data_IF_403375044498
#
_entry.id   IF_403375044498
#
_cell.length_a   1.000
_cell.length_b   1.000
_cell.length_c   1.000
_cell.angle_alpha   90.00
_cell.angle_beta   90.00
_cell.angle_gamma   90.00
#
_symmetry.space_group_name_H-M   'P 1'
#
loop_
_entity.id
_entity.type
_entity.pdbx_description
1 polymer ?
#
# COMPACT_ATOMS: atom_id res chain seq x y z
N UNK A 1 16.22 7.74 14.53
CA UNK A 1 15.39 6.93 14.91
C UNK A 1 14.05 7.87 14.38
N UNK A 2 13.16 7.19 14.00
CA UNK A 2 11.74 7.22 12.81
C UNK A 2 10.89 8.27 14.08
N UNK A 3 10.47 9.40 14.06
CA UNK A 3 9.79 9.90 15.26
C UNK A 3 8.75 9.25 15.43
N UNK A 4 7.71 8.52 14.93
CA UNK A 4 6.56 7.95 14.65
C UNK A 4 7.09 6.82 15.71
N UNK A 5 7.81 5.96 15.54
CA UNK A 5 8.74 4.83 16.22
C UNK A 5 9.07 5.22 17.97
N UNK A 6 9.96 5.94 18.01
CA UNK A 6 9.95 7.04 19.28
C UNK A 6 8.60 7.33 19.97
N UNK A 7 7.31 7.98 19.25
CA UNK A 7 6.18 8.26 19.86
C UNK A 7 5.78 7.20 20.74
N UNK A 8 5.52 5.79 19.59
CA UNK A 8 4.87 4.58 20.29
C UNK A 8 5.74 4.07 21.20
N UNK A 9 6.91 3.97 21.19
CA UNK A 9 7.85 3.57 22.16
C UNK A 9 7.21 4.18 23.64
N UNK A 10 7.42 5.55 23.09
CA UNK A 10 6.69 6.70 24.33
C UNK A 10 5.21 6.10 25.34
N UNK A 11 4.49 6.23 24.38
CA UNK A 11 2.82 5.61 24.03
C UNK A 11 3.20 3.99 25.30
N UNK A 12 3.51 3.30 24.47
CA UNK A 12 3.79 1.89 25.01
C UNK A 12 4.42 2.04 27.02
N UNK A 13 5.84 2.73 26.56
CA UNK A 13 5.65 2.85 27.75
C UNK A 13 4.92 3.43 29.34
N UNK A 14 4.49 4.68 28.57
CA UNK A 14 3.55 5.21 29.62
C UNK A 14 2.24 4.72 29.89
N UNK A 15 1.37 3.95 29.00
CA UNK A 15 0.80 2.49 29.39
C UNK A 15 0.88 1.82 30.25
N UNK A 16 1.90 1.29 30.26
CA UNK A 16 2.82 0.27 31.60
C UNK A 16 2.74 1.52 32.58
N UNK A 17 3.16 1.91 32.63
CA UNK A 17 3.40 3.06 33.97
C UNK A 17 2.29 4.18 34.49
N UNK A 18 1.26 3.64 33.78
CA UNK A 18 0.15 4.92 34.23
C UNK A 18 0.04 4.69 35.68
N UNK A 19 0.49 3.88 36.44
CA UNK A 19 0.05 4.25 37.88
C UNK A 19 1.28 4.18 38.59
N UNK A 20 2.49 4.79 38.18
CA UNK A 20 3.55 4.83 38.15
C UNK A 20 3.96 6.66 38.45
N UNK A 21 4.24 7.24 39.68
CA UNK A 21 4.41 8.55 40.12
C UNK A 21 5.57 8.77 39.56
N UNK A 22 6.65 8.27 38.82
CA UNK A 22 8.05 8.72 38.50
C UNK A 22 8.28 9.46 38.22
N UNK A 23 9.45 10.00 38.05
CA UNK A 23 10.44 10.72 37.14
C UNK A 23 10.39 10.03 35.56
N UNK A 24 10.82 10.63 34.71
CA UNK A 24 10.66 10.35 33.06
C UNK A 24 12.26 10.23 32.29
N UNK A 25 12.97 10.60 33.27
CA UNK A 25 14.48 10.74 32.71
C UNK A 25 15.10 9.41 31.47
N UNK A 26 14.58 8.20 31.88
CA UNK A 26 15.13 7.12 31.00
C UNK A 26 14.54 7.46 30.08
N UNK A 27 13.36 7.23 29.68
CA UNK A 27 13.09 7.44 28.16
C UNK A 27 13.92 8.48 27.15
N UNK A 28 14.07 9.74 27.87
CA UNK A 28 15.16 10.72 27.05
C UNK A 28 16.02 10.27 26.88
N UNK A 29 16.68 9.42 27.60
CA UNK A 29 18.18 9.38 28.21
C UNK A 29 18.52 8.12 27.21
N UNK A 30 17.49 6.55 26.81
CA UNK A 30 17.47 5.89 26.25
C UNK A 30 17.58 6.04 24.46
N UNK A 31 16.66 6.84 24.19
CA UNK A 31 16.51 7.87 22.67
C UNK A 31 17.37 8.72 22.19
N UNK A 32 18.64 9.11 23.62
CA UNK A 32 19.99 9.72 22.88
C UNK A 32 19.23 11.34 22.82
N UNK A 33 17.66 11.80 23.28
CA UNK A 33 17.18 12.96 23.09
C UNK A 33 16.67 13.74 23.83
N UNK A 34 16.97 15.12 24.34
CA UNK A 34 16.78 15.98 24.88
C UNK A 34 15.07 16.09 25.53
N UNK A 35 14.85 16.45 26.82
CA UNK A 35 12.90 16.10 26.59
C UNK A 35 12.38 17.23 26.19
N UNK A 36 12.93 18.36 25.58
CA UNK A 36 12.23 18.98 24.90
C UNK A 36 12.08 18.47 23.72
N UNK A 37 13.12 18.44 23.16
CA UNK A 37 13.00 17.31 21.79
C UNK A 37 11.80 16.47 21.96
N UNK A 38 11.85 15.11 22.55
CA UNK A 38 10.73 14.49 22.74
C UNK A 38 9.03 14.76 23.18
N UNK A 39 9.38 15.54 23.45
CA UNK A 39 8.33 16.84 24.13
C UNK A 39 7.61 17.52 22.65
N UNK A 40 8.41 17.57 21.59
CA UNK A 40 8.12 18.61 20.59
C UNK A 40 8.05 17.47 19.67
N UNK A 41 8.51 16.26 19.23
CA UNK A 41 8.06 15.48 18.76
C UNK A 41 6.86 14.19 18.79
N UNK A 42 6.82 14.39 20.16
CA UNK A 42 5.64 13.35 20.49
C UNK A 42 4.51 14.82 20.19
N UNK A 43 4.56 15.88 20.65
CA UNK A 43 3.31 17.20 19.86
C UNK A 43 3.04 16.78 18.61
N UNK A 44 4.19 17.23 17.86
CA UNK A 44 3.68 17.00 16.05
C UNK A 44 2.52 15.84 15.61
N UNK A 45 2.95 14.67 16.69
CA UNK A 45 2.61 13.13 15.68
C UNK A 45 1.24 13.60 16.61
N UNK A 46 0.72 13.89 17.76
CA UNK A 46 -0.30 13.71 18.62
C UNK A 46 -0.90 14.81 18.95
N UNK A 47 -0.94 15.82 18.45
CA UNK A 47 -1.05 17.28 18.72
C UNK A 47 -1.47 17.87 20.51
N UNK A 48 -0.55 16.58 21.33
CA UNK A 48 -0.78 17.08 22.52
C UNK A 48 0.40 16.85 23.52
N UNK A 49 1.05 17.21 24.84
CA UNK A 49 2.18 16.94 25.39
C UNK A 49 2.07 15.55 26.09
N UNK A 50 3.36 14.99 26.18
CA UNK A 50 3.40 14.01 27.20
C UNK A 50 2.73 13.24 28.45
N UNK A 51 2.75 15.13 28.87
CA UNK A 51 2.40 15.04 30.70
C UNK A 51 1.07 14.61 30.34
N UNK A 52 0.38 15.60 29.36
CA UNK A 52 -1.14 15.85 29.18
C UNK A 52 -2.13 14.98 28.80
N UNK A 53 -1.10 13.78 27.59
CA UNK A 53 -1.65 12.74 27.37
C UNK A 53 -1.48 11.43 28.67
N UNK A 54 -0.61 11.60 29.59
CA UNK A 54 -0.40 10.91 30.60
C UNK A 54 -1.34 11.00 30.97
N UNK A 55 -1.64 12.58 31.84
CA UNK A 55 -2.89 13.00 32.98
C UNK A 55 -4.15 12.38 32.16
N UNK A 56 -4.53 12.59 31.05
CA UNK A 56 -5.99 12.34 30.63
C UNK A 56 -6.15 10.50 30.53
N UNK A 57 -4.88 9.78 30.41
CA UNK A 57 -5.41 8.55 30.95
C UNK A 57 -5.19 8.04 32.33
N UNK A 58 -4.43 8.49 32.77
CA UNK A 58 -4.59 8.48 34.44
C UNK A 58 -6.11 8.73 34.89
N UNK A 59 -6.63 9.60 34.26
CA UNK A 59 -8.40 10.10 34.78
C UNK A 59 -9.21 9.06 34.28
N UNK A 60 -8.74 8.65 33.14
CA UNK A 60 -9.24 7.66 32.24
C UNK A 60 -9.65 6.16 32.59
N UNK A 61 -8.36 5.96 33.36
CA UNK A 61 -8.00 4.56 34.32
C UNK A 61 -8.62 4.66 35.57
N UNK A 62 -8.78 5.70 36.12
CA UNK A 62 -9.11 6.41 37.45
C UNK A 62 -10.89 5.93 37.38
N UNK A 63 -11.61 6.63 36.40
CA UNK A 63 -12.79 6.90 36.08
C UNK A 63 -13.36 5.39 35.96
N UNK A 64 -12.61 4.39 35.19
CA UNK A 64 -12.96 2.80 35.08
C UNK A 64 -13.57 2.18 36.07
N UNK A 65 -11.82 2.59 37.44
CA UNK A 65 -11.57 1.90 38.32
C UNK A 65 -12.88 2.22 39.53
N UNK A 66 -13.44 3.42 38.96
CA UNK A 66 -14.43 3.94 39.94
C UNK A 66 -16.12 3.58 39.36
N UNK A 67 -15.95 3.60 38.47
CA UNK A 67 -17.59 2.61 37.84
C UNK A 67 -17.31 1.54 37.95
N UNK A 68 -16.19 0.45 38.31
CA UNK A 68 -16.02 -0.39 38.66
C UNK A 68 -16.14 -1.05 40.68
N UNK A 69 -16.50 0.07 40.94
CA UNK A 69 -16.92 0.12 42.57
C UNK A 69 -15.31 0.08 43.52
N UNK A 70 -14.37 0.78 43.07
CA UNK A 70 -13.02 0.70 43.72
C UNK A 70 -13.25 2.25 44.53
N UNK A 71 -12.54 1.99 46.01
CA UNK A 71 -13.14 2.83 46.68
C UNK A 71 -11.99 4.21 46.55
N UNK A 72 -12.49 5.90 46.20
CA UNK A 72 -12.01 6.89 45.49
C UNK A 72 -10.47 6.73 46.75
N UNK A 73 -10.58 6.46 47.74
CA UNK A 73 -9.00 7.13 48.15
C UNK A 73 -7.71 6.12 47.25
N UNK A 74 -7.92 4.46 47.14
CA UNK A 74 -7.53 3.93 46.79
C UNK A 74 -7.07 4.01 45.02
N UNK A 75 -7.89 4.45 44.40
CA UNK A 75 -7.43 5.06 42.95
C UNK A 75 -6.69 6.46 43.01
N UNK A 76 -6.89 6.71 43.85
CA UNK A 76 -6.24 8.49 44.57
C UNK A 76 -4.46 8.27 44.39
N UNK A 77 -4.26 7.46 45.06
CA UNK A 77 -3.41 6.68 45.42
C UNK A 77 -2.48 5.71 44.73
N UNK A 78 -3.39 4.87 43.14
CA UNK A 78 -2.85 4.09 42.85
C UNK A 78 -2.28 4.93 40.99
N UNK A 79 -3.12 6.22 41.03
CA UNK A 79 -2.59 6.68 40.10
C UNK A 79 -2.06 8.49 40.34
N UNK A 80 -1.02 8.12 41.37
CA UNK A 80 -0.14 9.22 41.73
C UNK A 80 -0.23 10.13 42.50
N UNK A 81 -2.04 10.40 42.61
CA UNK A 81 -2.28 11.93 43.10
C UNK A 81 -1.71 11.56 44.60
N UNK A 82 -1.23 13.18 45.04
CA UNK A 82 -0.58 13.44 46.75
C UNK A 82 -1.74 13.52 47.74
N UNK A 83 -3.20 13.78 47.07
CA UNK A 83 -4.34 13.76 47.72
C UNK A 83 -5.56 13.76 47.08
N UNK A 84 -6.78 13.27 48.05
CA UNK A 84 -7.80 13.14 47.44
C UNK A 84 -8.37 14.75 46.86
N UNK A 85 -8.07 15.46 47.36
CA UNK A 85 -8.56 16.61 47.10
C UNK A 85 -8.30 17.67 45.90
N UNK A 86 -6.51 16.97 45.46
CA UNK A 86 -5.74 17.04 44.17
C UNK A 86 -6.65 16.35 42.82
N UNK A 87 -6.59 14.99 43.08
CA UNK A 87 -7.32 14.13 42.46
C UNK A 87 -9.00 14.44 41.92
N UNK A 88 -9.77 14.86 43.08
CA UNK A 88 -11.06 15.47 42.65
C UNK A 88 -11.06 16.84 41.85
N UNK A 89 -9.99 17.46 42.16
CA UNK A 89 -10.04 19.05 41.21
C UNK A 89 -9.70 18.22 39.83
N UNK A 90 -8.84 17.72 39.36
CA UNK A 90 -8.09 17.07 38.46
C UNK A 90 -9.52 16.67 37.91
N UNK A 91 -10.16 15.54 38.59
CA UNK A 91 -11.04 14.58 37.45
C UNK A 91 -12.60 15.69 37.37
N UNK A 92 -12.88 16.68 38.22
CA UNK A 92 -14.09 17.15 38.19
C UNK A 92 -13.82 18.60 36.99
N UNK A 93 -12.19 19.04 36.59
CA UNK A 93 -11.97 20.06 35.70
C UNK A 93 -11.96 18.65 34.49
N UNK A 94 -12.05 17.97 34.39
CA UNK A 94 -11.70 16.90 33.13
C UNK A 94 -13.19 16.28 32.83
N UNK A 95 -13.36 16.16 33.56
CA UNK A 95 -15.07 14.63 33.35
C UNK A 95 -16.32 16.07 33.85
N UNK A 96 -15.82 17.36 34.45
CA UNK A 96 -16.81 17.95 34.99
C UNK A 96 -17.64 17.47 36.00
N UNK A 97 -17.61 16.06 36.68
CA UNK A 97 -17.93 15.62 38.08
C UNK A 97 -16.92 15.16 38.66
N UNK A 98 -17.26 14.94 39.58
CA UNK A 98 -17.00 14.45 40.75
C UNK A 98 -16.58 12.97 40.93
N UNK A 99 -15.04 12.44 41.25
CA UNK A 99 -15.00 11.17 41.53
C UNK A 99 -16.63 10.41 42.77
N UNK A 100 -17.06 10.98 43.36
CA UNK A 100 -18.36 10.39 44.37
C UNK A 100 -19.26 10.37 43.51
N UNK A 101 -19.77 11.68 42.80
CA UNK A 101 -21.05 12.14 41.92
C UNK A 101 -20.85 10.72 40.82
N UNK A 102 -19.81 10.43 40.22
CA UNK A 102 -19.51 9.34 39.42
C UNK A 102 -20.24 7.98 39.98
N UNK A 103 -19.75 7.78 41.18
CA UNK A 103 -20.15 6.47 41.59
C UNK A 103 -21.67 6.20 41.69
N UNK A 104 -22.31 7.46 42.23
CA UNK A 104 -23.57 7.47 42.62
C UNK A 104 -24.54 7.63 40.92
N UNK A 105 -24.27 8.00 40.11
CA UNK A 105 -24.53 8.02 38.18
C UNK A 105 -24.75 6.94 38.09
N UNK A 106 -26.21 6.68 37.41
CA UNK A 106 -26.68 5.57 36.44
C UNK A 106 -25.97 5.50 35.35
N UNK A 107 -25.98 4.45 34.36
CA UNK A 107 -25.40 4.38 33.02
C UNK A 107 -26.08 5.18 32.13
N UNK A 108 -26.97 5.80 32.24
CA UNK A 108 -27.47 6.83 31.52
C UNK A 108 -27.45 8.05 31.62
N UNK A 109 -26.82 8.36 32.69
CA UNK A 109 -26.19 10.24 33.38
C UNK A 109 -24.91 10.42 33.09
N UNK A 110 -23.68 8.80 32.47
CA UNK A 110 -22.42 8.94 32.41
C UNK A 110 -22.35 9.80 30.97
N UNK A 111 -22.25 10.99 30.58
CA UNK A 111 -22.01 11.98 29.51
C UNK A 111 -20.80 12.10 28.99
N UNK A 112 -20.13 11.86 30.21
CA UNK A 112 -18.68 12.48 30.11
C UNK A 112 -17.40 11.22 29.12
N UNK A 113 -18.34 10.25 29.17
CA UNK A 113 -17.88 8.56 28.27
C UNK A 113 -16.84 9.26 27.04
N UNK A 114 -17.93 10.21 26.67
CA UNK A 114 -16.89 11.00 25.57
C UNK A 114 -16.16 11.44 25.94
N UNK A 115 -15.40 11.89 26.71
CA UNK A 115 -14.17 12.49 27.53
C UNK A 115 -13.02 11.67 27.76
N UNK A 116 -13.27 10.58 27.95
CA UNK A 116 -12.15 9.77 28.13
C UNK A 116 -11.06 9.58 26.93
N UNK A 117 -9.97 9.34 27.47
CA UNK A 117 -8.82 9.09 26.37
C UNK A 117 -8.18 7.49 26.33
N UNK A 118 -8.33 7.27 25.43
CA UNK A 118 -8.65 6.45 24.86
C UNK A 118 -6.79 6.17 24.64
N UNK A 119 -5.95 4.81 25.13
CA UNK A 119 -4.46 5.17 24.45
C UNK A 119 -4.59 5.16 22.96
N UNK A 120 -3.06 6.01 23.22
CA UNK A 120 -3.03 6.40 21.43
C UNK A 120 -2.93 5.15 20.47
N UNK A 121 -3.84 4.79 19.69
CA UNK A 121 -3.75 4.18 18.75
C UNK A 121 -2.74 4.43 17.54
N UNK A 122 -1.56 4.34 17.40
CA UNK A 122 -0.71 4.36 16.84
C UNK A 122 -0.36 3.15 16.50
N UNK A 123 0.31 2.73 15.11
CA UNK A 123 0.58 1.49 14.35
C UNK A 123 1.94 1.39 13.37
N UNK A 124 2.92 0.80 13.47
CA UNK A 124 3.50 0.68 12.43
C UNK A 124 4.17 -0.52 12.11
N UNK A 125 4.25 -0.92 10.78
CA UNK A 125 4.79 -2.26 10.37
C UNK A 125 6.39 -2.37 9.88
N UNK A 126 7.04 -2.72 11.37
CA UNK A 126 8.47 -2.29 10.90
C UNK A 126 9.26 -3.46 9.79
N UNK A 127 9.93 -2.35 8.97
CA UNK A 127 10.73 -3.26 8.04
C UNK A 127 9.68 -3.04 6.40
N UNK A 128 8.81 -3.11 6.41
CA UNK A 128 7.82 -2.92 5.36
C UNK A 128 8.37 -1.40 4.86
N UNK A 129 8.78 -2.16 3.17
CA UNK A 129 9.22 -0.70 2.41
C UNK A 129 8.80 -1.04 0.59
N UNK A 130 8.44 0.33 -0.11
CA UNK A 130 7.83 -0.35 -1.22
C UNK A 130 9.24 -0.17 -2.31
N UNK A 131 9.33 -1.23 -3.67
CA UNK A 131 10.03 -0.74 -4.35
C UNK A 131 9.85 0.36 -5.63
N UNK A 132 10.72 1.46 -5.55
CA UNK A 132 10.48 2.56 -6.67
C UNK A 132 10.60 1.86 -7.93
N UNK A 133 9.35 1.68 -8.97
CA UNK A 133 9.24 1.07 -9.86
C UNK A 133 8.28 2.17 -10.55
N UNK A 134 7.92 2.33 -11.67
CA UNK A 134 6.78 2.85 -13.00
C UNK A 134 5.75 2.61 -12.79
N UNK A 135 6.02 1.15 -12.23
CA UNK A 135 4.75 0.16 -12.40
C UNK A 135 4.46 0.15 -9.94
N UNK A 136 4.03 1.33 -10.19
CA UNK A 136 3.83 1.21 -8.48
C UNK A 136 3.27 0.02 -7.73
N UNK A 137 2.18 -0.74 -8.43
CA UNK A 137 1.62 -2.18 -8.01
C UNK A 137 2.87 -3.20 -7.83
N UNK A 138 3.43 -3.38 -8.86
CA UNK A 138 4.68 -3.89 -8.52
C UNK A 138 5.79 -3.49 -7.26
N UNK A 139 5.45 -2.26 -7.59
CA UNK A 139 6.90 -1.73 -6.29
C UNK A 139 6.07 -2.50 -5.49
N UNK A 140 4.62 -2.18 -4.67
CA UNK A 140 4.22 -3.22 -3.43
C UNK A 140 4.31 -4.45 -3.34
N UNK A 141 3.65 -5.06 -4.64
CA UNK A 141 4.22 -6.38 -4.47
C UNK A 141 5.80 -6.65 -4.03
N UNK A 142 6.80 -6.49 -4.57
CA UNK A 142 8.06 -6.51 -4.17
C UNK A 142 8.25 -6.17 -2.52
N UNK A 143 7.62 -5.11 -2.40
CA UNK A 143 7.38 -4.69 -0.66
C UNK A 143 6.75 -6.22 0.17
N UNK A 144 5.99 -6.74 0.03
CA UNK A 144 5.01 -7.54 -0.03
C UNK A 144 5.73 -9.00 -0.11
N UNK A 145 6.30 -8.84 -1.21
CA UNK A 145 7.48 -10.46 -0.94
C UNK A 145 8.89 -10.05 0.01
N UNK A 146 9.23 -9.14 -0.02
CA UNK A 146 10.31 -9.14 1.21
C UNK A 146 9.69 -8.59 2.98
N UNK A 147 8.56 -8.30 2.78
CA UNK A 147 7.67 -7.95 4.02
C UNK A 147 7.64 -9.52 4.82
N UNK A 148 7.34 -10.33 3.86
CA UNK A 148 6.86 -12.00 3.91
C UNK A 148 8.39 -12.65 3.76
N UNK A 149 9.33 -12.11 4.04
CA UNK A 149 9.77 -13.18 3.22
C UNK A 149 10.33 -14.49 2.39
N UNK A 150 9.85 -13.89 1.19
CA UNK A 150 9.20 -15.05 0.31
C UNK A 150 10.60 -15.07 -1.36
N UNK A 151 11.37 -13.96 -1.11
CA UNK A 151 12.62 -14.25 -1.54
C UNK A 151 12.71 -14.02 -3.49
N UNK A 152 11.48 -13.63 -3.65
CA UNK A 152 11.18 -13.62 -4.97
C UNK A 152 12.20 -12.17 -5.70
N UNK A 153 12.91 -12.19 -7.14
CA UNK A 153 13.51 -11.44 -7.61
C UNK A 153 11.82 -10.17 -8.04
N UNK A 154 12.86 -8.68 -8.01
CA UNK A 154 11.68 -8.22 -9.39
C UNK A 154 11.17 -8.89 -10.83
N UNK A 155 12.09 -9.42 -11.68
CA UNK A 155 11.95 -9.93 -12.80
C UNK A 155 10.90 -10.92 -12.50
N UNK A 156 11.06 -11.93 -11.72
CA UNK A 156 10.56 -12.92 -11.31
C UNK A 156 8.96 -12.86 -10.90
N UNK A 157 9.14 -11.61 -9.83
CA UNK A 157 7.92 -10.99 -9.97
C UNK A 157 7.04 -10.46 -10.46
N UNK A 158 7.21 -10.10 -11.73
CA UNK A 158 6.93 -9.09 -12.73
C UNK A 158 6.32 -10.52 -14.09
N UNK A 159 6.98 -11.69 -13.90
CA UNK A 159 6.99 -12.62 -14.94
C UNK A 159 6.19 -13.46 -14.31
N UNK A 160 6.10 -14.02 -13.56
CA UNK A 160 5.34 -14.97 -13.03
C UNK A 160 3.65 -14.28 -12.77
N UNK A 161 3.88 -13.17 -12.18
CA UNK A 161 2.50 -12.70 -12.28
C UNK A 161 2.12 -12.09 -12.97
N UNK A 162 2.43 -12.40 -14.97
CA UNK A 162 1.97 -12.27 -16.47
C UNK A 162 2.31 -10.70 -16.28
N UNK A 163 2.21 -9.56 -15.33
CA UNK A 163 2.58 -8.13 -15.60
C UNK A 163 3.67 -7.89 -16.50
N UNK A 164 4.58 -8.54 -16.50
CA UNK A 164 5.85 -8.00 -17.37
C UNK A 164 4.92 -8.15 -18.75
N UNK A 165 4.19 -8.85 -18.57
CA UNK A 165 3.50 -9.20 -20.76
C UNK A 165 2.29 -8.60 -21.08
N UNK A 166 1.68 -7.82 -20.42
CA UNK A 166 0.77 -7.04 -20.21
C UNK A 166 1.38 -5.54 -20.82
N UNK A 167 -0.03 -5.47 -21.75
CA UNK A 167 -0.33 -3.80 -21.71
C UNK A 167 -2.05 -3.64 -22.31
N UNK A 168 -2.13 -2.46 -21.63
CA UNK A 168 -3.47 -2.21 -21.76
C UNK A 168 -3.47 -0.37 -21.87
N UNK A 169 -4.15 0.36 -22.92
CA UNK A 169 -4.10 1.77 -23.70
C UNK A 169 -5.98 1.58 -23.47
N UNK A 170 -6.00 3.42 -22.73
CA UNK A 170 -6.97 3.83 -22.83
C UNK A 170 -7.27 4.35 -24.16
N UNK A 171 -8.70 4.69 -24.96
CA UNK A 171 -8.44 5.32 -26.05
C UNK A 171 -7.87 6.54 -26.33
N UNK A 172 -8.55 7.40 -25.22
CA UNK A 172 -7.58 8.57 -24.83
C UNK A 172 -6.37 9.07 -24.66
N UNK A 173 -5.62 7.93 -24.42
CA UNK A 173 -4.49 7.64 -24.09
C UNK A 173 -4.28 8.37 -22.34
N UNK A 174 -5.03 7.89 -21.66
CA UNK A 174 -5.09 8.20 -19.92
C UNK A 174 -3.94 8.03 -19.34
N UNK A 175 -3.29 8.60 -18.44
CA UNK A 175 -2.42 8.16 -17.79
C UNK A 175 -2.81 6.53 -16.73
N UNK A 176 -4.32 6.70 -16.72
CA UNK A 176 -4.71 5.42 -16.17
C UNK A 176 -5.00 4.14 -17.42
N UNK A 177 -4.45 4.30 -18.04
CA UNK A 177 -4.20 3.07 -19.00
C UNK A 177 -2.91 1.71 -17.84
N UNK A 178 -1.99 2.06 -17.23
CA UNK A 178 -1.88 1.29 -16.68
C UNK A 178 -2.68 0.08 -15.33
N UNK A 179 -3.55 0.90 -15.03
CA UNK A 179 -4.48 0.83 -13.83
C UNK A 179 -5.64 0.07 -13.81
N UNK A 180 -6.19 0.22 -15.23
CA UNK A 180 -7.43 0.06 -15.29
C UNK A 180 -7.16 -1.07 -16.13
N UNK A 181 -7.96 -2.46 -15.60
CA UNK A 181 -7.67 -3.82 -16.27
C UNK A 181 -8.30 -4.82 -15.22
N UNK A 182 -9.06 -5.92 -15.83
CA UNK A 182 -8.96 -7.47 -14.86
C UNK A 182 -8.15 -7.60 -14.49
N UNK A 183 -7.98 -7.38 -12.71
CA UNK A 183 -6.77 -8.09 -11.92
C UNK A 183 -7.21 -9.47 -11.45
N UNK A 184 -8.12 -10.28 -11.69
CA UNK A 184 -8.33 -11.53 -11.36
C UNK A 184 -7.13 -12.24 -11.57
N UNK A 185 -6.66 -12.65 -12.94
CA UNK A 185 -5.74 -13.10 -13.20
C UNK A 185 -4.10 -13.24 -12.51
N UNK A 186 -4.01 -11.70 -12.05
CA UNK A 186 -2.98 -11.17 -11.56
C UNK A 186 -3.18 -11.81 -10.56
N UNK A 187 -4.03 -11.21 -9.46
CA UNK A 187 -4.33 -11.59 -7.78
C UNK A 187 -4.31 -13.24 -8.12
N UNK A 188 -4.19 -14.28 -8.68
CA UNK A 188 -4.56 -15.78 -9.19
C UNK A 188 -2.97 -15.97 -8.75
N UNK A 189 -2.09 -15.20 -9.75
CA UNK A 189 -0.73 -15.76 -10.28
C UNK A 189 -0.22 -15.01 -8.65
N UNK A 190 -0.38 -14.08 -8.14
CA UNK A 190 0.32 -13.50 -6.68
C UNK A 190 -0.15 -14.49 -5.79
N UNK A 191 -1.17 -14.76 -5.45
CA UNK A 191 -1.38 -16.35 -4.88
C UNK A 191 -0.38 -17.43 -4.87
N UNK A 192 0.03 -17.85 -5.72
CA UNK A 192 0.84 -18.98 -6.31
C UNK A 192 2.31 -18.83 -5.93
N UNK A 193 2.63 -16.99 -5.98
CA UNK A 193 3.98 -16.53 -5.71
C UNK A 193 3.88 -16.66 -3.70
N UNK A 194 2.84 -16.88 -3.18
CA UNK A 194 2.51 -16.41 -1.70
C UNK A 194 1.91 -14.99 -1.12
N UNK A 195 1.58 -14.09 -1.88
CA UNK A 195 0.92 -13.23 -1.60
C UNK A 195 -1.00 -13.26 -1.78
N UNK A 196 -1.59 -13.33 -1.05
CA UNK A 196 -3.05 -13.36 -1.52
C UNK A 196 -3.85 -12.23 -0.73
N UNK A 197 -4.67 -12.03 -2.02
CA UNK A 197 -5.42 -10.84 -1.99
C UNK A 197 -6.63 -11.50 -0.79
N UNK A 198 -7.36 -10.86 0.20
CA UNK A 198 -8.12 -11.79 1.12
C UNK A 198 -9.74 -10.74 0.67
N UNK A 199 -9.61 -9.61 1.12
CA UNK A 199 -10.09 -8.66 0.76
C UNK A 199 -9.87 -7.64 -0.04
N UNK A 200 -10.94 -6.39 -0.51
CA UNK A 200 -10.81 -5.15 -0.73
C UNK A 200 -12.36 -4.39 -0.19
N UNK A 201 -11.66 -3.17 -0.06
CA UNK A 201 -12.66 -1.94 0.89
C UNK A 201 -12.95 -0.84 -0.12
N UNK A 202 -13.55 -0.83 -0.95
CA UNK A 202 -14.00 0.57 -2.00
C UNK A 202 -15.60 1.20 -1.61
N UNK A 203 -14.79 2.59 -1.85
CA UNK A 203 -15.73 3.50 -1.08
C UNK A 203 -15.33 4.38 -2.45
N UNK A 204 -16.97 5.44 -2.19
CA UNK A 204 -17.17 6.13 -3.35
C UNK A 204 -17.69 7.46 -2.52
N UNK A 205 -17.03 8.83 -3.11
CA UNK A 205 -17.41 10.51 -3.05
C UNK A 205 -18.83 10.15 -2.31
N UNK A 206 -19.24 10.67 -1.23
CA UNK A 206 -20.13 10.26 -0.56
C UNK A 206 -20.80 9.01 0.37
N UNK A 207 -19.98 8.46 0.37
CA UNK A 207 -19.67 7.24 1.17
C UNK A 207 -20.54 8.05 2.67
N UNK A 208 -21.42 7.42 3.74
CA UNK A 208 -21.64 7.80 4.43
C UNK A 208 -20.75 7.67 5.95
N UNK A 209 -20.61 8.46 6.82
CA UNK A 209 -19.58 8.29 8.29
C UNK A 209 -19.83 6.94 9.27
N UNK A 210 -20.89 5.99 8.70
CA UNK A 210 -20.86 5.08 9.36
C UNK A 210 -19.77 4.05 8.13
N UNK A 211 -19.98 4.20 6.88
CA UNK A 211 -19.18 3.19 6.11
C UNK A 211 -17.44 3.62 6.13
N UNK A 212 -17.50 4.77 6.39
CA UNK A 212 -16.17 5.49 6.89
C UNK A 212 -15.12 4.82 7.73
N UNK A 213 -16.13 4.32 8.89
CA UNK A 213 -15.74 3.70 10.33
C UNK A 213 -15.59 2.46 10.12
N UNK A 214 -16.62 1.90 9.18
CA UNK A 214 -16.13 0.67 9.22
C UNK A 214 -15.20 0.08 8.43
N UNK A 215 -14.74 0.72 7.20
CA UNK A 215 -13.31 0.93 6.24
C UNK A 215 -12.57 0.85 7.26
N UNK A 216 -12.17 2.24 8.04
CA UNK A 216 -11.14 2.30 8.78
C UNK A 216 -10.82 1.16 9.82
N UNK A 217 -11.69 0.69 10.54
CA UNK A 217 -12.18 -0.44 11.54
C UNK A 217 -11.39 -1.94 10.85
N UNK A 218 -12.05 -2.16 9.68
CA UNK A 218 -11.65 -3.03 8.77
C UNK A 218 -10.12 -3.15 8.49
N UNK A 219 -9.48 -1.80 8.09
CA UNK A 219 -8.80 -1.76 7.30
C UNK A 219 -7.19 -1.50 8.89
N UNK A 220 -7.27 -1.08 10.00
CA UNK A 220 -6.62 -1.38 11.39
C UNK A 220 -6.79 -2.71 11.75
N UNK A 221 -7.66 -3.17 11.94
CA UNK A 221 -7.46 -4.83 12.39
C UNK A 221 -7.15 -5.26 11.42
N UNK A 222 -7.04 -5.03 10.04
CA UNK A 222 -6.06 -6.40 9.29
C UNK A 222 -4.79 -5.53 9.78
N UNK A 223 -4.04 -4.39 9.55
CA UNK A 223 -2.66 -4.43 10.07
C UNK A 223 -2.28 -4.54 11.37
N UNK A 224 -3.28 -4.13 12.13
CA UNK A 224 -3.24 -5.04 13.81
C UNK A 224 -2.61 -6.09 13.80
N UNK A 225 -2.90 -7.25 12.90
CA UNK A 225 -2.84 -8.65 12.52
C UNK A 225 -1.34 -8.75 11.97
N UNK A 226 -0.85 -7.59 11.72
CA UNK A 226 0.71 -8.02 11.19
C UNK A 226 0.45 -7.81 9.53
N UNK A 227 -0.40 -7.87 8.71
CA UNK A 227 -1.14 -8.06 7.33
C UNK A 227 -0.81 -7.19 7.06
N UNK A 228 -0.77 -6.82 5.15
CA UNK A 228 -0.67 -5.47 4.51
C UNK A 228 -1.87 -5.09 3.84
N UNK A 229 -2.11 -4.14 3.67
CA UNK A 229 -2.43 -3.41 2.93
C UNK A 229 -2.03 -2.49 2.06
N UNK A 230 -2.51 -1.88 0.64
CA UNK A 230 -2.36 -1.41 -0.52
C UNK A 230 -3.81 -0.38 -0.69
N UNK A 231 -3.43 1.22 -0.80
CA UNK A 231 -4.34 2.13 -1.06
C UNK A 231 -3.95 2.02 -3.07
N UNK A 232 -5.29 1.81 -3.48
CA UNK A 232 -5.41 2.26 -4.72
C UNK A 232 -6.45 3.56 -5.29
N UNK A 233 -4.98 4.13 -5.73
CA UNK A 233 -6.02 5.64 -6.08
C UNK A 233 -5.03 6.13 -6.75
N UNK A 234 -4.80 7.39 -7.12
CA UNK A 234 -3.34 7.69 -8.08
C UNK A 234 -2.41 6.55 -8.57
N UNK A 235 -2.00 6.29 -7.48
CA UNK A 235 -0.92 5.29 -7.49
C UNK A 235 -0.92 3.96 -6.53
N UNK A 236 -0.36 3.17 -6.73
CA UNK A 236 -0.39 1.84 -5.28
C UNK A 236 0.54 2.31 -4.37
N UNK A 237 -0.01 2.15 -3.40
CA UNK A 237 0.74 2.30 -1.76
C UNK A 237 0.49 1.47 -0.76
N UNK A 238 1.78 1.10 -0.31
CA UNK A 238 1.22 -0.06 0.95
C UNK A 238 1.08 1.42 2.07
N UNK A 239 0.36 0.92 3.06
CA UNK A 239 0.16 0.99 4.09
C UNK A 239 1.00 1.01 5.44
N UNK A 240 1.75 1.49 5.75
CA UNK A 240 3.24 1.18 6.64
C UNK A 240 2.39 1.38 8.42
N UNK A 241 1.58 2.05 8.30
CA UNK A 241 0.47 2.03 9.78
C UNK A 241 -0.70 3.01 9.70
N UNK A 242 -0.64 3.48 10.70
CA UNK A 242 -1.16 4.80 11.41
C UNK A 242 -1.36 5.56 12.53
N UNK A 243 -1.85 6.96 12.64
CA UNK A 243 -1.74 7.37 13.68
C UNK A 243 -3.29 7.74 14.45
N UNK A 244 -3.25 8.84 15.10
CA UNK A 244 -4.03 9.44 15.42
C UNK A 244 -5.05 10.36 14.50
N UNK A 245 -4.78 10.34 13.28
CA UNK A 245 -4.99 11.51 11.90
C UNK A 245 -5.13 10.68 11.07
N UNK A 246 -4.74 9.50 10.79
CA UNK A 246 -4.91 9.15 9.57
C UNK A 246 -3.87 7.62 9.24
N UNK A 247 -4.14 7.08 7.97
CA UNK A 247 -2.95 6.16 7.60
C UNK A 247 -1.97 5.88 7.30
N UNK A 248 -0.71 5.85 6.83
CA UNK A 248 0.79 6.25 7.42
C UNK A 248 0.90 5.84 5.38
N UNK A 249 0.78 5.98 4.19
CA UNK A 249 1.27 5.98 3.24
C UNK A 249 2.93 5.46 3.14
N UNK A 250 3.34 4.43 2.61
CA UNK A 250 4.71 4.68 1.60
C UNK A 250 5.22 5.68 0.20
N UNK A 251 5.46 6.77 0.19
CA UNK A 251 5.52 7.31 -0.84
C UNK A 251 6.28 6.48 -2.45
N UNK A 252 5.76 6.36 -3.70
CA UNK A 252 6.56 5.43 -4.62
C UNK A 252 7.42 6.76 -4.45
N UNK A 253 8.40 6.26 -5.45
CA UNK A 253 9.82 6.85 -5.86
C UNK A 253 10.96 7.92 -4.73
N UNK A 254 10.49 7.39 -3.50
CA UNK A 254 10.90 8.23 -2.36
C UNK A 254 11.28 9.41 -2.10
N UNK A 255 10.15 9.81 -2.52
CA UNK A 255 9.51 11.23 -2.83
C UNK A 255 10.29 12.14 -3.92
N UNK A 256 10.92 11.81 -4.75
CA UNK A 256 12.31 12.15 -5.48
C UNK A 256 11.35 13.00 -6.98
N UNK A 257 10.11 12.34 -6.67
CA UNK A 257 9.24 12.68 -7.80
C UNK A 257 8.25 14.60 -8.00
N UNK A 258 8.94 14.91 -6.89
CA UNK A 258 8.19 16.36 -6.43
C UNK A 258 6.75 16.26 -6.47
N UNK A 259 6.10 14.67 -6.38
CA UNK A 259 4.12 14.20 -6.27
C UNK A 259 4.72 14.29 -5.25
N UNK A 260 4.06 14.56 -3.87
CA UNK A 260 3.68 13.81 -2.53
C UNK A 260 2.35 13.54 -3.15
N UNK A 261 2.02 11.88 -3.26
CA UNK A 261 0.48 11.24 -2.42
C UNK A 261 -0.45 11.98 -1.39
N UNK A 262 -1.53 12.76 -1.49
CA UNK A 262 -2.27 12.92 -0.57
C UNK A 262 -1.94 11.18 0.84
N UNK A 263 -1.92 12.16 1.94
CA UNK A 263 -2.27 11.29 3.37
C UNK A 263 -3.87 11.00 3.37
N UNK A 264 -4.15 10.04 3.90
CA UNK A 264 -5.81 9.86 4.25
C UNK A 264 -6.27 10.13 5.91
N UNK A 265 -7.04 11.48 6.20
CA UNK A 265 -7.21 11.61 7.07
C UNK A 265 -8.47 10.79 7.72
N UNK A 266 -8.49 10.42 8.72
CA UNK A 266 -9.84 9.69 9.41
C UNK A 266 -10.91 10.50 9.58
N UNK A 267 -12.02 9.38 9.14
CA UNK A 267 -13.02 10.34 8.93
C UNK A 267 -14.01 11.38 7.78
N UNK A 268 -12.81 11.24 6.76
CA UNK A 268 -13.33 12.49 5.72
C UNK A 268 -13.04 11.98 4.67
N UNK A 269 -11.28 11.51 4.50
CA UNK A 269 -10.75 10.90 3.31
C UNK A 269 -11.19 11.92 1.97
N UNK A 270 -11.08 13.37 2.26
CA UNK A 270 -11.86 14.25 1.61
C UNK A 270 -10.38 14.04 0.53
N UNK A 271 -9.66 14.62 0.81
CA UNK A 271 -8.56 14.43 0.02
C UNK A 271 -8.25 13.77 -1.35
N UNK A 272 -8.90 12.50 -0.89
CA UNK A 272 -9.29 11.36 -2.18
C UNK A 272 -10.27 11.36 -2.76
N UNK A 273 -11.25 12.27 -1.95
CA UNK A 273 -12.53 11.89 -2.53
C UNK A 273 -12.76 13.10 -3.39
N UNK A 274 -12.03 14.34 -3.67
CA UNK A 274 -12.08 15.13 -4.23
C UNK A 274 -11.37 15.32 -5.25
N UNK A 275 -10.31 14.24 -5.64
CA UNK A 275 -9.74 14.27 -6.45
C UNK A 275 -9.73 13.00 -7.80
N UNK A 276 -10.31 11.60 -7.29
CA UNK A 276 -10.65 10.80 -7.64
C UNK A 276 -12.17 10.50 -7.83
N UNK A 277 -12.98 10.62 -7.05
CA UNK A 277 -14.04 10.61 -6.74
C UNK A 277 -14.32 9.14 -6.26
N UNK A 278 -13.04 8.61 -5.64
CA UNK A 278 -13.56 7.07 -4.99
C UNK A 278 -11.89 6.79 -4.81
N UNK A 279 -12.00 5.97 -3.61
CA UNK A 279 -10.75 5.10 -3.13
C UNK A 279 -11.07 3.35 -2.85
N UNK A 280 -9.75 3.11 -3.44
CA UNK A 280 -9.74 1.52 -2.89
C UNK A 280 -8.81 0.98 -1.98
N UNK A 281 -9.01 -0.11 -1.32
CA UNK A 281 -8.00 -0.61 -0.42
C UNK A 281 -7.84 -2.43 -0.85
N UNK A 282 -6.79 -2.71 -1.08
CA UNK A 282 -6.54 -4.11 -1.31
C UNK A 282 -6.22 -4.42 0.12
N UNK A 283 -6.42 -5.45 0.40
CA UNK A 283 -5.90 -6.15 1.81
C UNK A 283 -5.32 -7.68 1.83
N UNK A 284 -4.29 -8.05 2.05
CA UNK A 284 -3.24 -8.68 1.40
C UNK A 284 -2.78 -9.56 2.73
N UNK A 285 -2.67 -11.16 2.98
CA UNK A 285 -1.85 -12.05 3.69
C UNK A 285 -0.98 -12.45 3.11
N UNK A 286 -0.39 -13.21 3.87
CA UNK A 286 1.02 -14.37 3.41
C UNK A 286 0.03 -15.69 2.94
N UNK A 287 0.24 -15.90 1.84
CA UNK A 287 -0.03 -17.29 1.87
C UNK A 287 0.88 -18.45 1.63
N UNK A 288 0.63 -19.55 2.10
CA UNK A 288 2.01 -20.84 2.35
C UNK A 288 1.11 -21.75 0.67
N UNK A 289 0.44 -21.58 0.56
CA UNK A 289 0.36 -22.67 -1.15
C UNK A 289 0.98 -21.72 -1.92
N UNK A 290 2.26 -22.61 -2.37
CA UNK A 290 3.40 -21.55 -3.58
C UNK A 290 2.90 -23.00 -4.67
N UNK A 291 2.77 -22.83 -5.79
CA UNK A 291 2.90 -23.35 -7.12
C UNK A 291 4.82 -23.84 -7.13
N UNK A 292 4.89 -24.77 -7.15
CA UNK A 292 6.75 -24.95 -8.05
C UNK A 292 6.70 -24.37 -9.40
N UNK A 293 7.78 -23.75 -9.67
CA UNK A 293 8.48 -23.43 -10.39
C UNK A 293 8.17 -23.25 -11.56
N UNK A 294 7.72 -24.71 -12.33
CA UNK A 294 7.58 -24.84 -13.53
C UNK A 294 6.05 -24.60 -13.45
N UNK A 295 5.14 -25.03 -12.86
CA UNK A 295 3.54 -24.87 -12.68
C UNK A 295 3.59 -23.47 -12.69
N UNK A 296 4.27 -22.60 -12.00
CA UNK A 296 4.65 -20.81 -12.33
C UNK A 296 4.79 -20.39 -13.73
N UNK A 297 5.51 -21.07 -14.28
CA UNK A 297 5.83 -20.55 -16.00
C UNK A 297 5.00 -20.81 -16.62
N UNK A 298 4.55 -22.21 -16.81
CA UNK A 298 3.39 -23.22 -16.99
C UNK A 298 1.97 -21.65 -17.06
N UNK A 299 1.37 -21.20 -16.37
CA UNK A 299 0.38 -20.14 -15.75
C UNK A 299 1.12 -19.01 -16.51
N UNK A 300 2.06 -18.62 -15.91
CA UNK A 300 2.79 -17.10 -16.37
C UNK A 300 2.26 -16.97 -18.12
N UNK A 301 3.27 -18.29 -19.25
CA UNK A 301 3.33 -18.28 -20.33
C UNK A 301 1.66 -18.32 -21.12
N UNK A 302 0.78 -20.01 -20.18
CA UNK A 302 -0.30 -19.46 -20.80
C UNK A 302 -1.24 -18.33 -20.50
N UNK A 303 -1.16 -17.65 -19.71
CA UNK A 303 -2.12 -16.22 -18.96
C UNK A 303 -1.25 -15.00 -20.29
N UNK A 304 0.03 -15.71 -20.81
CA UNK A 304 0.91 -14.24 -21.40
C UNK A 304 -0.18 -14.32 -22.47
N UNK A 305 -0.20 -15.54 -22.97
CA UNK A 305 -0.48 -15.66 -24.24
C UNK A 305 -2.01 -15.55 -24.44
N UNK A 306 -2.65 -15.75 -23.74
CA UNK A 306 -4.27 -15.70 -23.61
C UNK A 306 -4.57 -13.75 -23.21
N UNK A 307 -3.59 -13.41 -22.83
CA UNK A 307 -3.78 -11.47 -23.25
C UNK A 307 -3.84 -11.09 -24.65
N UNK A 308 -3.36 -11.99 -25.53
CA UNK A 308 -3.13 -11.76 -26.87
C UNK A 308 -4.69 -12.47 -27.61
N UNK A 309 -4.93 -13.37 -27.14
CA UNK A 309 -5.83 -14.42 -27.85
C UNK A 309 -7.05 -14.35 -27.42
N UNK A 310 -7.02 -13.70 -26.16
CA UNK A 310 -8.72 -13.53 -25.47
C UNK A 310 -8.44 -12.34 -24.67
N UNK A 311 -8.40 -10.96 -25.53
CA UNK A 311 -8.01 -9.77 -24.10
C UNK A 311 -9.04 -9.25 -23.87
N UNK A 312 -10.34 -10.00 -23.83
CA UNK A 312 -11.93 -9.58 -23.70
C UNK A 312 -11.34 -9.69 -22.33
N UNK A 313 -10.88 -10.98 -21.71
CA UNK A 313 -11.11 -11.34 -20.49
C UNK A 313 -10.00 -10.85 -19.31
N UNK A 314 -9.25 -9.33 -20.08
CA UNK A 314 -8.20 -8.91 -19.34
C UNK A 314 -9.06 -6.99 -18.95
N UNK A 315 -10.01 -6.98 -20.39
CA UNK A 315 -9.72 -5.41 -20.30
C UNK A 315 -11.15 -4.70 -19.70
N UNK A 316 -11.04 -4.05 -19.66
CA UNK A 316 -12.55 -3.02 -18.80
C UNK A 316 -13.30 -1.58 -20.26
N UNK A 317 -14.23 -1.65 -19.64
CA UNK A 317 -15.09 -0.63 -20.44
C UNK A 317 -13.85 0.80 -21.38
N UNK A 318 -13.62 1.30 -22.13
CA UNK A 318 -12.48 2.56 -22.36
C UNK A 318 -11.17 1.94 -22.80
N UNK A 319 -10.88 1.01 -22.84
CA UNK A 319 -9.70 0.44 -22.67
C UNK A 319 -9.43 -1.09 -23.84
N UNK A 320 -8.17 -1.33 -24.08
CA UNK A 320 -7.98 -2.43 -25.16
C UNK A 320 -6.34 -2.79 -25.00
N UNK A 321 -6.59 -4.79 -24.23
CA UNK A 321 -5.44 -5.12 -24.08
C UNK A 321 -4.81 -5.76 -25.13
N UNK A 322 -3.34 -6.22 -25.54
CA UNK A 322 -2.55 -7.00 -26.06
C UNK A 322 -2.77 -6.09 -27.52
N UNK A 323 -3.07 -6.49 -28.61
CA UNK A 323 -2.69 -6.29 -29.69
C UNK A 323 -3.70 -5.01 -30.25
N UNK A 324 -5.08 -4.96 -29.81
CA UNK A 324 -5.84 -3.75 -29.71
C UNK A 324 -5.28 -2.66 -28.65
N UNK A 325 -4.30 -2.61 -28.02
CA UNK A 325 -3.59 -2.07 -27.35
C UNK A 325 -2.64 -0.93 -28.04
N UNK A 326 -2.16 -1.69 -28.97
CA UNK A 326 -0.90 -1.09 -29.90
C UNK A 326 -1.61 -0.27 -30.93
N UNK A 327 -2.97 -0.63 -31.54
CA UNK A 327 -3.49 -0.08 -32.62
C UNK A 327 -4.45 1.16 -32.14
N UNK A 328 -4.97 0.95 -30.52
CA UNK A 328 -5.31 2.02 -29.93
C UNK A 328 -4.16 3.48 -29.90
N UNK A 329 -3.17 3.03 -29.32
CA UNK A 329 -2.21 4.03 -29.34
C UNK A 329 -1.31 4.58 -30.75
N UNK A 330 -1.37 3.43 -31.56
CA UNK A 330 -1.10 4.08 -33.01
C UNK A 330 -1.83 5.54 -33.58
N UNK A 331 -3.21 4.64 -33.52
CA UNK A 331 -4.91 5.87 -33.75
C UNK A 331 -4.12 7.01 -32.46
N UNK A 332 -4.25 6.81 -31.48
CA UNK A 332 -4.17 7.77 -30.41
C UNK A 332 -2.99 9.07 -31.02
N UNK A 333 -1.66 8.73 -31.59
CA UNK A 333 -0.58 9.53 -32.01
C UNK A 333 -1.31 10.14 -33.65
N UNK A 334 -1.90 9.54 -34.20
CA UNK A 334 -2.84 10.31 -35.52
C UNK A 334 -3.43 11.20 -34.93
N UNK A 335 -4.46 11.20 -33.74
CA UNK A 335 -5.31 12.43 -33.22
C UNK A 335 -4.13 13.21 -32.67
N UNK A 336 -2.85 13.08 -32.47
CA UNK A 336 -2.08 14.05 -31.65
C UNK A 336 -1.72 14.02 -30.40
N UNK A 337 -2.14 12.76 -29.85
CA UNK A 337 -2.03 12.79 -28.39
C UNK A 337 -0.28 12.43 -27.96
N UNK A 338 0.56 12.26 -28.81
CA UNK A 338 1.64 11.40 -28.81
C UNK A 338 2.66 12.38 -28.05
N UNK A 339 1.96 14.01 -27.52
CA UNK A 339 2.70 15.03 -26.53
C UNK A 339 2.23 14.92 -25.20
N UNK A 340 0.98 13.86 -24.46
CA UNK A 340 0.11 13.90 -23.88
C UNK A 340 0.97 13.49 -22.65
N UNK A 341 0.64 13.74 -21.61
CA UNK A 341 0.83 12.93 -20.27
C UNK A 341 1.01 11.65 -20.25
N UNK A 342 -0.73 11.11 -20.82
CA UNK A 342 -0.33 9.97 -20.47
C UNK A 342 0.10 8.70 -21.83
N UNK A 343 0.59 9.58 -23.17
CA UNK A 343 1.24 8.45 -23.89
C UNK A 343 2.34 8.39 -23.01
N UNK A 344 3.38 9.43 -22.71
CA UNK A 344 4.35 9.27 -21.81
C UNK A 344 4.53 8.22 -20.65
N UNK A 345 3.41 8.37 -19.70
CA UNK A 345 3.76 7.52 -19.12
C UNK A 345 3.08 5.96 -19.06
N UNK A 346 2.60 5.66 -20.29
CA UNK A 346 1.88 4.34 -20.75
C UNK A 346 3.37 4.03 -21.54
N UNK A 347 3.92 4.35 -21.68
CA UNK A 347 5.34 4.28 -22.44
C UNK A 347 6.16 3.80 -21.96
N UNK A 348 6.29 4.58 -20.31
CA UNK A 348 7.51 4.19 -18.89
C UNK A 348 6.98 2.93 -18.73
N UNK A 349 5.51 2.52 -18.20
CA UNK A 349 5.12 2.04 -17.24
C UNK A 349 5.12 0.75 -18.52
N UNK A 350 4.86 0.45 -19.70
CA UNK A 350 5.21 -0.47 -20.49
C UNK A 350 6.34 -0.83 -20.87
N UNK A 351 7.68 -0.23 -20.91
CA UNK A 351 8.69 0.05 -21.16
C UNK A 351 9.60 -1.20 -20.24
N UNK A 352 9.24 -0.09 -18.86
CA UNK A 352 9.45 -1.03 -17.53
C UNK A 352 9.22 -2.78 -17.67
N UNK A 353 8.26 -3.02 -17.89
CA UNK A 353 7.52 -4.22 -17.92
C UNK A 353 8.09 -5.04 -18.98
N UNK A 354 8.25 -4.46 -20.05
CA UNK A 354 8.59 -4.98 -21.43
C UNK A 354 10.67 -5.65 -21.21
N UNK A 355 10.90 -4.64 -20.11
CA UNK A 355 12.94 -4.61 -19.77
C UNK A 355 12.34 -5.93 -18.67
N UNK A 356 11.64 -5.86 -17.83
CA UNK A 356 11.12 -7.00 -16.48
C UNK A 356 11.25 -8.25 -17.36
N UNK A 357 10.30 -8.58 -18.43
CA UNK A 357 10.12 -9.37 -19.12
C UNK A 357 11.41 -10.50 -19.24
N UNK A 358 12.58 -9.26 -20.56
CA UNK A 358 13.45 -9.77 -20.86
C UNK A 358 14.41 -10.09 -19.78
N UNK A 359 14.65 -9.82 -18.28
CA UNK A 359 15.18 -9.96 -16.86
C UNK A 359 14.80 -11.71 -16.81
N UNK A 360 13.49 -11.46 -16.63
CA UNK A 360 12.65 -12.37 -16.09
C UNK A 360 13.18 -13.93 -17.27
N UNK A 361 13.32 -13.68 -18.30
CA UNK A 361 13.46 -14.73 -19.39
C UNK A 361 15.00 -15.12 -19.05
N UNK A 362 15.79 -14.10 -19.16
CA UNK A 362 17.26 -14.18 -18.70
C UNK A 362 17.81 -14.87 -17.43
N UNK A 363 16.47 -14.59 -16.11
CA UNK A 363 16.99 -15.36 -14.61
C UNK A 363 16.26 -17.10 -15.20
N UNK A 364 15.51 -16.77 -15.92
CA UNK A 364 14.95 -18.73 -16.15
C UNK A 364 15.41 -19.45 -16.59
N UNK A 365 16.49 -18.93 -18.02
CA UNK A 365 17.05 -19.71 -18.45
C UNK A 365 17.72 -21.09 -18.10
N UNK A 366 18.65 -20.58 -17.03
CA UNK A 366 19.92 -21.31 -16.92
C UNK A 366 18.88 -22.93 -15.87
N UNK A 367 17.70 -22.83 -15.17
CA UNK A 367 16.64 -23.58 -14.65
C UNK A 367 16.31 -24.78 -16.08
N UNK A 368 16.22 -24.08 -17.29
CA UNK A 368 15.71 -24.84 -18.76
C UNK A 368 16.49 -25.93 -19.02
N UNK A 369 17.76 -26.14 -18.65
CA UNK A 369 18.78 -27.00 -19.43
C UNK A 369 19.53 -25.84 -20.80
N UNK A 370 19.88 -27.58 -21.69
CA UNK A 370 20.58 -26.89 -22.56
C UNK A 370 19.88 -26.81 -24.05
N UNK A 371 18.52 -27.06 -23.83
CA UNK A 371 17.75 -27.59 -24.89
C UNK A 371 16.70 -26.09 -25.44
N UNK A 372 15.54 -27.16 -26.52
CA UNK A 372 15.04 -25.82 -27.21
C UNK A 372 14.27 -24.48 -26.30
N UNK A 373 13.93 -25.38 -25.15
CA UNK A 373 13.78 -24.33 -23.82
C UNK A 373 14.55 -23.02 -23.78
N UNK A 374 15.82 -23.24 -23.12
CA UNK A 374 16.58 -22.86 -23.31
C UNK A 374 17.16 -21.65 -24.14
N UNK A 375 17.50 -21.90 -25.57
CA UNK A 375 17.29 -21.28 -26.89
C UNK A 375 15.66 -20.32 -26.87
N UNK A 376 14.31 -20.82 -26.60
CA UNK A 376 13.58 -20.16 -26.56
C UNK A 376 13.39 -18.55 -25.23
N UNK A 377 14.01 -18.95 -24.23
CA UNK A 377 14.18 -17.83 -23.16
C UNK A 377 15.16 -17.03 -23.74
N UNK A 378 16.20 -16.97 -24.32
CA UNK A 378 17.42 -16.21 -24.49
C UNK A 378 16.29 -15.43 -25.64
N UNK A 379 15.76 -16.46 -26.77
CA UNK A 379 14.85 -15.57 -28.18
C UNK A 379 14.01 -14.28 -27.62
N UNK A 380 13.43 -14.92 -26.20
CA UNK A 380 12.00 -13.99 -25.64
C UNK A 380 12.98 -12.84 -24.98
N UNK A 381 14.35 -12.96 -24.39
CA UNK A 381 14.90 -12.28 -23.43
C UNK A 381 15.20 -10.61 -24.55
N UNK A 382 15.68 -11.40 -26.16
CA UNK A 382 16.30 -10.53 -26.88
C UNK A 382 15.34 -9.84 -27.53
N UNK A 383 14.25 -10.14 -27.78
CA UNK A 383 13.19 -9.85 -28.82
C UNK A 383 12.69 -8.52 -27.17
N UNK A 384 11.89 -8.89 -26.21
CA UNK A 384 11.70 -8.25 -25.14
C UNK A 384 12.83 -6.81 -25.13
N UNK A 385 13.95 -6.90 -24.98
CA UNK A 385 14.90 -5.76 -24.43
C UNK A 385 14.50 -5.31 -26.12
N UNK A 386 14.50 -5.45 -27.02
CA UNK A 386 14.31 -4.39 -27.99
C UNK A 386 13.43 -4.08 -28.32
N UNK A 387 12.30 -4.98 -27.59
CA UNK A 387 10.46 -4.26 -27.77
C UNK A 387 11.28 -2.85 -26.63
N UNK A 388 11.01 -3.13 -25.21
CA UNK A 388 11.73 -1.49 -24.31
C UNK A 388 12.27 -0.77 -24.84
N UNK A 389 13.28 -1.29 -26.11
CA UNK A 389 14.40 0.23 -26.54
C UNK A 389 13.43 0.82 -27.50
N UNK A 390 12.35 0.00 -27.98
CA UNK A 390 11.30 0.49 -29.29
C UNK A 390 10.50 1.93 -28.42
N UNK A 391 9.72 1.16 -27.16
CA UNK A 391 9.26 2.26 -26.17
C UNK A 391 9.34 3.50 -25.49
N UNK A 392 11.24 2.87 -25.33
CA UNK A 392 11.88 4.11 -24.74
C UNK A 392 12.09 5.71 -25.90
N UNK A 393 11.73 5.36 -27.50
CA UNK A 393 12.08 6.05 -28.42
C UNK A 393 10.28 6.65 -28.61
N UNK A 394 9.27 5.73 -28.33
CA UNK A 394 8.14 6.50 -28.88
C UNK A 394 7.46 7.25 -27.63
N UNK A 395 8.28 6.53 -26.71
CA UNK A 395 7.22 7.61 -24.89
C UNK A 395 7.84 9.22 -25.11
N UNK A 396 8.82 9.33 -25.99
CA UNK A 396 9.43 10.61 -26.26
C UNK A 396 8.22 11.92 -26.81
N UNK A 397 8.08 12.97 -25.76
CA UNK A 397 6.91 13.96 -26.25
C UNK A 397 7.21 14.34 -27.43
N UNK A 398 8.74 14.74 -27.76
CA UNK A 398 9.30 15.83 -28.69
C UNK A 398 9.49 15.05 -29.66
N UNK A 399 9.25 13.72 -29.76
CA UNK A 399 9.54 13.06 -31.15
C UNK A 399 8.74 12.94 -32.08
N UNK A 400 9.14 13.39 -33.25
CA UNK A 400 7.50 13.63 -34.48
C UNK A 400 6.91 12.47 -34.30
N UNK A 401 5.66 12.78 -34.53
CA UNK A 401 4.44 11.13 -34.64
C UNK A 401 5.35 10.39 -35.33
N UNK A 402 5.31 10.37 -36.99
CA UNK A 402 6.31 9.70 -37.81
C UNK A 402 7.07 8.46 -37.16
N UNK A 403 8.15 8.89 -36.15
CA UNK A 403 9.15 7.99 -35.27
C UNK A 403 8.27 7.51 -34.41
N UNK A 404 7.31 8.25 -33.70
CA UNK A 404 6.53 7.91 -32.20
C UNK A 404 6.25 6.48 -32.96
N UNK A 405 4.92 6.52 -34.06
CA UNK A 405 4.14 5.63 -35.05
C UNK A 405 5.06 4.42 -35.40
N UNK A 406 6.51 4.93 -35.65
CA UNK A 406 7.28 3.34 -36.35
C UNK A 406 7.73 2.48 -35.01
N UNK A 407 8.01 3.44 -33.96
CA UNK A 407 8.52 3.08 -33.02
C UNK A 407 7.55 1.79 -32.31
N UNK A 408 6.16 2.60 -32.23
CA UNK A 408 5.21 1.62 -31.92
C UNK A 408 4.66 0.63 -32.79
N UNK A 409 4.97 0.69 -33.71
CA UNK A 409 4.75 -0.41 -34.88
C UNK A 409 5.55 -1.60 -34.89
N UNK A 410 6.97 -1.25 -34.76
CA UNK A 410 8.15 -2.33 -34.75
C UNK A 410 7.55 -2.64 -33.06
N UNK A 411 7.84 -2.36 -32.18
CA UNK A 411 7.15 -2.55 -30.38
C UNK A 411 5.86 -3.79 -30.59
N UNK A 412 4.91 -3.59 -31.33
CA UNK A 412 4.03 -3.99 -31.86
C UNK A 412 3.94 -5.72 -32.61
N UNK A 413 5.09 -5.79 -33.27
CA UNK A 413 5.74 -6.69 -34.12
C UNK A 413 6.33 -7.82 -33.57
N UNK A 414 7.31 -6.75 -32.60
CA UNK A 414 8.21 -7.69 -31.12
C UNK A 414 7.38 -8.49 -30.73
N UNK A 415 6.32 -7.52 -30.28
CA UNK A 415 5.20 -8.55 -29.04
C UNK A 415 4.34 -9.53 -29.62
N UNK A 416 4.28 -9.41 -30.98
CA UNK A 416 3.51 -10.65 -31.95
C UNK A 416 4.64 -11.61 -31.74
N UNK A 417 5.98 -11.65 -32.07
CA UNK A 417 6.81 -12.70 -32.24
C UNK A 417 7.34 -13.01 -30.52
N UNK A 418 7.44 -12.64 -30.04
CA UNK A 418 7.44 -13.20 -28.56
C UNK A 418 6.20 -14.19 -27.96
N UNK A 419 5.09 -13.40 -28.33
CA UNK A 419 3.73 -14.28 -28.30
C UNK A 419 3.76 -15.72 -28.89
N UNK A 420 4.44 -15.69 -29.88
CA UNK A 420 4.52 -17.00 -30.66
C UNK A 420 5.36 -18.01 -29.88
N UNK A 421 6.42 -17.05 -29.72
CA UNK A 421 7.67 -18.06 -28.92
C UNK A 421 7.58 -18.36 -27.74
N UNK A 422 6.34 -17.68 -26.70
CA UNK A 422 5.85 -17.98 -25.61
C UNK A 422 4.92 -19.22 -26.13
N UNK A 423 3.98 -19.62 -26.80
CA UNK A 423 3.52 -20.54 -27.32
C UNK A 423 4.09 -22.01 -27.69
N UNK A 424 4.87 -22.06 -28.44
CA UNK A 424 6.87 -22.64 -27.83
C UNK A 424 7.11 -23.36 -27.15
N UNK A 425 7.44 -22.00 -26.44
CA UNK A 425 8.13 -22.41 -25.29
C UNK A 425 7.03 -23.04 -23.97
N UNK A 426 6.07 -22.81 -23.73
CA UNK A 426 4.37 -23.32 -23.21
C UNK A 426 4.55 -25.10 -23.43
N UNK A 427 4.98 -24.99 -24.84
CA UNK A 427 4.81 -26.41 -25.30
C UNK A 427 6.07 -27.05 -24.67
N UNK A 428 7.14 -26.73 -24.87
CA UNK A 428 8.29 -27.52 -24.51
C UNK A 428 8.53 -27.43 -22.97
N UNK A 429 8.03 -26.95 -22.18
CA UNK A 429 7.83 -27.33 -20.72
C UNK A 429 7.01 -28.06 -20.64
N UNK A 430 7.34 -29.24 -20.00
CA UNK A 430 6.87 -30.57 -19.61
C UNK A 430 5.42 -30.17 -18.88
N UNK A 431 4.46 -30.94 -18.48
CA UNK A 431 2.91 -30.56 -17.79
C UNK A 431 3.67 -31.09 -16.08
#
# INVERSE_FOLDING_TARGET
MDDRLLVLQMTAWMEEHLADPGPRPELAKAAGYSENRLRQKFYNITGETPSGYLRKRRLTEAARALMAGERIVDVTLRFGYSSQDNFTTAFKSWFGVTPGELQTMDRKQRNFISRMKEPLNIMELKNLKQKDLCTTLMGCMKGASDFYDLDWSVPQLFGYSTHAFMINIHKELCPSSPYAWKKDPFWFAMRNLGVRKVDAVDLKKGASPSELEQAEKKIRAHLDAGKLCILDSLEHQLISGYDTRGFIFIQPWNGESGVELPSLSFGTWKEAFDRDGWVMFTLLEKDDLRADERGLLRTALSTAVRMQTAPEEFQVPGYQTGDGAWEWWLEGIDRGLGTSHGHWWSGSVWRECRMMAAEFFTEIEPSMGSGKAAELCRGLAGLYRECGAKLDIAKEKNAPAGVQKAALAAGRDLDRRCTGLMKELLAAVPA
#
